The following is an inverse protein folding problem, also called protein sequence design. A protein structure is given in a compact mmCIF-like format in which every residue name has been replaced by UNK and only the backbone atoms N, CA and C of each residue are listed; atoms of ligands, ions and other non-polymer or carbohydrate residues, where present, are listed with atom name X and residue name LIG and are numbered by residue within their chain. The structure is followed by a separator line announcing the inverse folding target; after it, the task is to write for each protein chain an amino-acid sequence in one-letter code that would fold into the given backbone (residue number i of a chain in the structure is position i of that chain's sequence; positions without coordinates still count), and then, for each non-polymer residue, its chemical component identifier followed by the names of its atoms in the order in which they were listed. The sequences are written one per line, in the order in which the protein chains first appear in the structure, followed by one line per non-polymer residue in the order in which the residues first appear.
data_IF_584435473204
#
_entry.id   IF_584435473204
#
_cell.length_a   1.000
_cell.length_b   1.000
_cell.length_c   1.000
_cell.angle_alpha   90.00
_cell.angle_beta   90.00
_cell.angle_gamma   90.00
#
_symmetry.space_group_name_H-M   'P 1'
#
loop_
_entity.id
_entity.type
_entity.pdbx_description
1 polymer ?
#
# COMPACT_ATOMS: atom_id res chain seq x y z
N UNK A 1 -0.79 -21.48 35.88
CA UNK A 1 -1.78 -22.00 35.25
C UNK A 1 -1.54 -22.43 33.73
N UNK A 2 -2.83 -23.12 33.07
CA UNK A 2 -1.97 -23.32 31.94
C UNK A 2 -2.86 -22.48 30.72
N UNK A 3 -1.55 -22.40 29.59
CA UNK A 3 -2.15 -21.29 28.79
C UNK A 3 -3.18 -21.43 27.77
N UNK A 4 -3.90 -20.66 28.01
CA UNK A 4 -5.41 -20.57 26.81
C UNK A 4 -4.91 -20.11 24.98
N UNK A 5 -3.56 -20.04 24.79
CA UNK A 5 -2.89 -19.89 23.68
C UNK A 5 -3.52 -21.12 22.75
N UNK A 6 -3.62 -22.78 22.95
CA UNK A 6 -4.16 -23.48 22.05
C UNK A 6 -5.68 -22.95 22.12
N UNK A 7 -6.84 -22.33 22.34
CA UNK A 7 -8.29 -22.60 22.88
C UNK A 7 -7.59 -21.29 21.29
N UNK A 8 -7.11 -20.48 21.21
CA UNK A 8 -7.49 -19.16 20.40
C UNK A 8 -7.09 -19.90 18.92
N UNK A 9 -5.64 -21.05 18.80
CA UNK A 9 -5.13 -21.45 17.43
C UNK A 9 -6.50 -22.43 17.31
N UNK A 10 -6.84 -23.66 17.66
CA UNK A 10 -8.18 -24.31 17.57
C UNK A 10 -9.43 -23.71 17.17
N UNK A 11 -9.42 -22.35 17.48
CA UNK A 11 -10.49 -21.67 16.99
C UNK A 11 -10.67 -20.62 15.55
N UNK A 12 -9.24 -20.68 14.96
CA UNK A 12 -8.75 -19.91 14.02
C UNK A 12 -9.46 -20.60 13.02
N UNK A 13 -9.86 -19.48 11.98
CA UNK A 13 -11.05 -20.69 10.63
C UNK A 13 -11.91 -21.18 10.78
N UNK A 14 -12.71 -20.73 12.30
CA UNK A 14 -13.54 -21.71 12.18
C UNK A 14 -15.36 -20.54 12.43
N UNK A 15 -16.08 -21.44 12.50
CA UNK A 15 -17.44 -20.31 12.34
C UNK A 15 -17.65 -20.36 13.89
N UNK A 16 -18.37 -18.67 14.06
CA UNK A 16 -19.00 -18.24 14.92
C UNK A 16 -19.69 -19.60 16.10
N UNK A 17 -20.25 -20.03 15.05
CA UNK A 17 -20.93 -21.04 15.65
C UNK A 17 -20.66 -22.37 16.04
N UNK A 18 -18.89 -22.35 15.60
CA UNK A 18 -18.36 -23.44 16.27
C UNK A 18 -18.04 -23.51 17.71
N UNK A 19 -17.56 -24.50 18.37
CA UNK A 19 -17.68 -25.04 19.51
C UNK A 19 -15.79 -24.41 20.21
N UNK A 20 -14.89 -24.77 19.08
CA UNK A 20 -14.03 -23.79 19.68
C UNK A 20 -14.13 -22.10 19.84
N UNK A 21 -14.42 -21.71 19.32
CA UNK A 21 -15.07 -20.11 19.12
C UNK A 21 -15.57 -19.68 19.74
N UNK A 22 -17.05 -20.81 20.55
CA UNK A 22 -17.60 -20.29 21.77
C UNK A 22 -16.77 -20.75 22.75
N UNK A 23 -16.34 -21.70 23.01
CA UNK A 23 -14.92 -21.39 24.38
C UNK A 23 -14.29 -20.57 24.11
N UNK A 24 -14.11 -19.64 23.14
CA UNK A 24 -12.98 -18.28 23.43
C UNK A 24 -14.07 -17.36 23.50
N UNK A 25 -14.97 -17.24 23.13
CA UNK A 25 -16.10 -15.93 23.68
C UNK A 25 -16.48 -16.29 24.89
N UNK A 26 -16.54 -17.61 25.30
CA UNK A 26 -16.89 -17.86 26.76
C UNK A 26 -15.60 -17.33 27.76
N UNK A 27 -14.31 -17.52 27.58
CA UNK A 27 -13.37 -17.22 28.14
C UNK A 27 -12.41 -16.08 28.19
N UNK A 28 -13.57 -14.73 27.21
CA UNK A 28 -13.46 -13.37 27.10
C UNK A 28 -14.76 -12.98 27.83
N UNK A 29 -15.62 -13.30 28.53
CA UNK A 29 -16.62 -12.98 29.13
C UNK A 29 -18.25 -13.22 28.68
N UNK A 30 -18.31 -14.14 27.45
CA UNK A 30 -19.25 -14.42 26.61
C UNK A 30 -20.24 -13.03 26.06
N UNK A 31 -20.66 -11.97 26.81
CA UNK A 31 -21.42 -10.85 25.59
C UNK A 31 -19.79 -9.66 25.02
N UNK A 32 -19.81 -9.43 24.14
CA UNK A 32 -19.33 -8.38 23.79
C UNK A 32 -19.75 -7.16 24.44
N UNK A 33 -19.02 -6.28 24.49
CA UNK A 33 -19.41 -4.89 24.82
C UNK A 33 -19.21 -3.64 23.52
N UNK A 34 -18.93 -4.17 22.68
CA UNK A 34 -19.14 -3.19 21.45
C UNK A 34 -18.93 -4.51 20.40
N UNK A 35 -19.98 -4.08 19.68
CA UNK A 35 -20.11 -4.65 17.74
C UNK A 35 -19.93 -3.46 16.53
N UNK A 36 -18.79 -3.84 15.89
CA UNK A 36 -18.91 -2.77 14.45
C UNK A 36 -19.04 -4.20 13.45
N UNK A 37 -20.03 -3.51 12.69
CA UNK A 37 -20.37 -4.38 11.39
C UNK A 37 -19.93 -3.45 10.16
N UNK A 38 -19.42 -4.21 8.75
CA UNK A 38 -18.90 -3.23 7.34
C UNK A 38 -18.88 -4.47 6.65
N UNK A 39 -19.54 -3.72 5.57
CA UNK A 39 -18.84 -4.47 4.14
C UNK A 39 -17.76 -4.10 3.27
N UNK A 40 -16.90 -4.64 3.01
CA UNK A 40 -15.89 -4.00 1.84
C UNK A 40 -15.45 -4.60 0.75
N UNK A 41 -15.20 -3.85 -0.23
CA UNK A 41 -14.28 -4.90 -1.39
C UNK A 41 -15.69 -4.88 -2.05
N UNK A 42 -15.52 -5.39 -3.17
CA UNK A 42 -16.66 -6.21 -4.67
C UNK A 42 -15.87 -7.70 -5.13
N UNK A 43 -16.15 -8.89 -4.73
CA UNK A 43 -17.26 -9.30 -3.79
C UNK A 43 -16.98 -8.77 -2.76
N UNK A 44 -18.19 -8.30 -1.97
CA UNK A 44 -18.52 -7.78 -0.77
C UNK A 44 -18.25 -8.88 0.21
N UNK A 45 -17.03 -8.70 1.45
CA UNK A 45 -16.56 -9.50 2.46
C UNK A 45 -16.83 -8.60 3.55
N UNK A 46 -17.96 -9.17 4.40
CA UNK A 46 -18.45 -9.13 5.41
C UNK A 46 -17.97 -8.87 6.75
N UNK A 47 -17.26 -7.87 7.94
CA UNK A 47 -16.30 -7.48 8.49
C UNK A 47 -17.40 -7.52 9.80
N UNK A 48 -16.98 -8.01 10.85
CA UNK A 48 -17.50 -8.17 12.25
C UNK A 48 -16.65 -8.02 13.22
N UNK A 49 -16.41 -7.43 14.59
CA UNK A 49 -15.81 -7.83 14.94
C UNK A 49 -16.50 -7.07 16.35
N UNK A 50 -15.98 -7.97 17.41
CA UNK A 50 -16.44 -8.11 18.75
C UNK A 50 -15.46 -8.04 19.50
N UNK A 51 -16.10 -6.74 20.41
CA UNK A 51 -14.92 -6.21 21.21
C UNK A 51 -15.43 -6.61 22.87
N UNK A 52 -14.39 -7.28 24.07
CA UNK A 52 -15.06 -8.05 24.96
C UNK A 52 -14.45 -7.43 25.98
N UNK A 53 -15.05 -6.86 27.54
CA UNK A 53 -14.82 -6.30 28.59
C UNK A 53 -13.20 -6.58 28.77
N UNK A 54 -13.28 -7.67 28.96
CA UNK A 54 -11.80 -8.61 29.03
C UNK A 54 -10.67 -7.61 28.84
N UNK A 55 -10.82 -6.78 27.67
CA UNK A 55 -9.77 -6.74 26.50
C UNK A 55 -9.41 -7.17 25.12
N UNK A 56 -10.16 -8.46 25.10
CA UNK A 56 -10.21 -9.84 23.66
C UNK A 56 -11.23 -9.10 22.90
N UNK A 57 -10.71 -8.96 21.66
CA UNK A 57 -11.34 -8.94 20.39
C UNK A 57 -11.12 -10.11 19.54
N UNK A 58 -12.09 -10.27 18.74
CA UNK A 58 -12.93 -11.25 17.69
C UNK A 58 -12.54 -10.65 16.36
N UNK A 59 -12.24 -10.27 15.32
CA UNK A 59 -12.24 -10.10 13.81
C UNK A 59 -13.11 -11.01 13.26
N UNK A 60 -14.31 -11.30 12.59
CA UNK A 60 -14.98 -12.34 11.70
C UNK A 60 -15.13 -11.92 9.98
N UNK A 61 -14.20 -12.67 9.30
CA UNK A 61 -14.59 -12.61 7.71
C UNK A 61 -15.74 -13.30 7.47
N UNK A 62 -17.50 -12.95 7.01
CA UNK A 62 -18.36 -13.40 6.44
C UNK A 62 -18.28 -14.91 7.71
N UNK A 63 -19.02 -14.51 8.95
CA UNK A 63 -18.91 -16.03 9.87
C UNK A 63 -17.49 -16.46 10.10
N UNK A 64 -16.76 -16.33 9.76
CA UNK A 64 -15.25 -17.17 9.88
C UNK A 64 -14.47 -16.18 10.44
N UNK A 65 -13.68 -16.77 11.74
CA UNK A 65 -12.59 -15.93 12.77
C UNK A 65 -11.67 -16.37 12.09
N UNK A 66 -11.05 -14.51 11.54
CA UNK A 66 -10.14 -14.59 11.10
C UNK A 66 -8.70 -13.94 11.74
N UNK A 67 -9.07 -13.27 12.74
CA UNK A 67 -8.28 -13.22 13.71
C UNK A 67 -8.61 -12.66 14.79
N UNK A 68 -7.93 -13.16 16.22
CA UNK A 68 -8.28 -12.56 17.75
C UNK A 68 -6.94 -11.73 18.06
N UNK A 69 -7.32 -10.50 18.81
CA UNK A 69 -6.53 -9.76 19.66
C UNK A 69 -6.81 -10.13 20.88
N UNK A 70 -5.53 -9.52 21.78
CA UNK A 70 -5.31 -9.63 22.92
C UNK A 70 -4.71 -8.73 23.21
N UNK A 71 -5.19 -7.27 24.00
CA UNK A 71 -5.39 -5.99 23.89
C UNK A 71 -4.51 -5.93 25.81
N UNK A 72 -3.58 -5.80 25.68
CA UNK A 72 -2.35 -5.75 26.74
C UNK A 72 -2.48 -4.23 27.54
N UNK A 73 -2.95 -3.34 26.72
CA UNK A 73 -3.56 -1.73 27.69
C UNK A 73 -5.12 -1.60 27.45
N UNK A 74 -5.49 -0.86 28.25
CA UNK A 74 -7.26 -0.92 27.95
C UNK A 74 -7.71 -0.23 26.65
N UNK A 75 -8.38 -0.04 26.30
CA UNK A 75 -8.64 0.25 24.65
C UNK A 75 -10.41 1.31 25.10
N UNK A 76 -10.18 2.54 24.42
CA UNK A 76 -11.15 3.43 24.21
C UNK A 76 -11.88 3.27 22.75
N UNK A 77 -13.52 3.36 23.05
CA UNK A 77 -14.14 3.37 21.33
C UNK A 77 -14.85 4.88 22.19
N UNK A 78 -15.99 5.59 21.20
CA UNK A 78 -16.52 6.68 21.28
C UNK A 78 -17.53 6.29 22.44
N UNK A 79 -17.77 4.82 22.34
CA UNK A 79 -18.91 4.83 23.89
C UNK A 79 -18.64 3.63 25.35
N UNK A 80 -17.26 3.33 24.68
CA UNK A 80 -17.18 1.84 25.50
C UNK A 80 -15.71 1.93 25.77
N UNK A 81 -15.62 1.83 26.97
CA UNK A 81 -13.67 1.37 27.33
C UNK A 81 -13.86 0.10 27.96
N UNK A 82 -12.26 -0.63 27.72
CA UNK A 82 -12.33 -1.73 27.96
C UNK A 82 -10.93 -2.60 28.90
N UNK A 83 -10.96 -3.38 29.66
CA UNK A 83 -9.88 -3.41 30.53
C UNK A 83 -8.74 -3.80 30.03
N UNK A 84 -7.47 -3.89 30.13
CA UNK A 84 -6.73 -4.81 29.20
C UNK A 84 -6.42 -6.09 29.85
N UNK A 85 -6.37 -6.82 29.09
CA UNK A 85 -6.15 -8.19 29.15
C UNK A 85 -5.34 -8.74 30.27
N UNK A 86 -5.21 -9.75 31.28
CA UNK A 86 -3.76 -10.22 32.14
C UNK A 86 -3.30 -11.06 31.06
N UNK A 87 -1.98 -11.18 30.28
CA UNK A 87 -1.37 -11.56 29.36
C UNK A 87 -0.92 -13.01 30.17
N UNK A 88 -0.75 -12.82 31.26
CA UNK A 88 -0.31 -14.02 32.05
C UNK A 88 -1.42 -14.97 32.03
N UNK A 89 -2.24 -14.92 31.96
CA UNK A 89 -3.63 -16.00 31.84
C UNK A 89 -3.69 -17.08 30.20
N UNK A 90 -3.35 -16.09 29.33
CA UNK A 90 -3.36 -16.75 28.35
C UNK A 90 -1.80 -16.92 27.33
N UNK A 91 -0.81 -16.50 27.94
CA UNK A 91 0.92 -16.94 27.97
C UNK A 91 1.45 -17.34 28.85
N UNK A 92 1.99 -18.19 28.56
CA UNK A 92 2.71 -18.84 30.25
C UNK A 92 4.25 -18.44 29.87
N UNK A 93 4.41 -17.40 30.75
CA UNK A 93 5.85 -16.49 31.16
C UNK A 93 5.80 -15.29 30.22
N UNK A 94 4.55 -14.52 29.84
CA UNK A 94 4.64 -14.03 29.55
C UNK A 94 3.79 -12.89 30.87
N UNK A 95 3.83 -11.48 30.78
CA UNK A 95 2.84 -10.02 31.27
C UNK A 95 2.87 -8.93 30.43
N UNK A 96 1.88 -7.91 30.56
CA UNK A 96 1.40 -7.40 29.70
C UNK A 96 2.93 -6.16 29.74
N UNK A 97 3.38 -6.64 30.63
CA UNK A 97 5.01 -5.82 30.29
C UNK A 97 5.90 -6.19 29.36
N UNK A 98 5.57 -7.46 29.26
CA UNK A 98 6.88 -8.43 28.48
C UNK A 98 7.39 -7.50 27.05
N UNK A 99 8.46 -8.20 27.26
CA UNK A 99 9.38 -7.47 25.45
C UNK A 99 9.07 -8.64 24.60
N UNK A 100 10.09 -7.91 23.52
CA UNK A 100 10.34 -9.26 22.40
C UNK A 100 10.95 -10.67 22.57
N UNK A 101 11.80 -10.14 23.29
CA UNK A 101 12.75 -11.13 23.92
C UNK A 101 11.93 -12.24 25.12
N UNK A 102 11.15 -11.19 25.77
CA UNK A 102 10.23 -12.56 26.81
C UNK A 102 9.16 -13.08 26.25
N UNK A 103 8.92 -12.49 24.87
CA UNK A 103 7.57 -13.02 24.47
C UNK A 103 8.53 -14.32 23.23
N UNK A 104 9.26 -14.28 22.86
CA UNK A 104 10.30 -14.93 22.47
C UNK A 104 10.81 -16.64 23.11
N UNK A 105 10.55 -16.51 24.52
CA UNK A 105 10.91 -17.33 25.90
C UNK A 105 9.41 -17.96 25.70
N UNK A 106 8.45 -17.41 25.58
CA UNK A 106 6.78 -17.81 26.52
C UNK A 106 6.49 -18.53 24.80
N UNK A 107 6.75 -18.01 23.72
CA UNK A 107 5.78 -18.83 22.32
C UNK A 107 7.24 -19.85 21.93
N UNK A 108 6.49 -20.89 21.98
CA UNK A 108 7.53 -22.23 21.21
C UNK A 108 7.69 -22.02 19.54
N UNK A 109 7.48 -20.70 19.29
CA UNK A 109 7.50 -20.43 17.85
C UNK A 109 8.94 -19.72 17.59
N UNK A 110 8.88 -19.61 16.01
CA UNK A 110 9.97 -19.28 15.16
C UNK A 110 9.82 -17.49 15.08
N UNK A 111 10.37 -16.63 15.86
CA UNK A 111 10.55 -15.13 15.58
C UNK A 111 11.05 -14.77 13.98
N UNK A 112 10.30 -13.89 14.07
CA UNK A 112 10.23 -13.22 12.30
C UNK A 112 9.80 -11.88 11.92
N UNK A 113 9.66 -11.28 10.85
CA UNK A 113 9.94 -9.65 11.06
C UNK A 113 8.90 -9.47 9.49
N UNK A 114 7.29 -8.71 10.07
CA UNK A 114 6.78 -8.42 8.44
C UNK A 114 7.39 -6.98 8.13
N UNK A 115 7.45 -6.75 7.17
CA UNK A 115 7.97 -5.44 6.71
C UNK A 115 8.89 -5.25 7.67
N UNK A 116 10.04 -3.69 7.74
CA UNK A 116 10.82 -2.74 8.54
C UNK A 116 10.76 -3.45 9.71
N UNK A 117 9.87 -3.52 10.36
CA UNK A 117 10.18 -3.30 12.20
C UNK A 117 8.70 -4.36 13.07
N UNK A 118 7.45 -5.16 12.46
CA UNK A 118 6.68 -5.53 12.92
C UNK A 118 6.74 -7.33 13.19
N UNK A 119 7.18 -7.72 14.80
CA UNK A 119 7.39 -8.55 15.07
C UNK A 119 6.52 -10.14 15.14
N UNK A 120 6.66 -11.10 14.05
CA UNK A 120 5.68 -12.34 14.83
C UNK A 120 6.60 -13.26 14.66
N UNK A 121 5.66 -14.67 15.36
CA UNK A 121 5.77 -15.89 15.85
C UNK A 121 5.32 -16.81 14.73
N UNK A 122 5.89 -17.71 14.27
CA UNK A 122 5.26 -18.76 13.32
C UNK A 122 4.50 -19.73 14.32
N UNK A 123 3.42 -20.40 14.40
CA UNK A 123 3.02 -21.37 15.45
C UNK A 123 2.45 -22.40 14.71
N UNK A 124 1.88 -23.40 15.25
CA UNK A 124 1.00 -24.57 14.60
C UNK A 124 -0.28 -24.60 14.28
N UNK A 125 -0.65 -24.37 13.09
CA UNK A 125 -1.84 -23.46 12.73
C UNK A 125 -2.08 -22.06 12.93
N UNK A 126 -1.33 -21.27 13.06
CA UNK A 126 -1.11 -19.77 12.72
C UNK A 126 -0.17 -19.05 13.24
N UNK A 127 -0.39 -17.82 13.24
CA UNK A 127 1.10 -16.83 13.52
C UNK A 127 0.58 -15.93 14.59
N UNK A 128 1.32 -15.15 15.69
CA UNK A 128 1.09 -14.06 17.14
C UNK A 128 2.35 -12.97 16.18
N UNK A 129 1.21 -12.25 15.74
CA UNK A 129 1.54 -10.91 15.49
C UNK A 129 1.72 -9.77 16.89
N UNK A 130 2.98 -8.57 16.89
CA UNK A 130 3.35 -8.45 18.23
C UNK A 130 3.74 -6.91 17.92
N UNK A 131 2.19 -6.18 18.46
CA UNK A 131 2.07 -4.60 18.56
C UNK A 131 2.54 -4.20 19.78
N UNK A 132 3.64 -3.31 18.98
CA UNK A 132 4.28 -2.55 20.59
C UNK A 132 4.23 -1.10 19.94
N UNK A 133 4.21 0.10 21.13
CA UNK A 133 3.65 1.40 20.84
C UNK A 133 4.75 2.19 19.62
N UNK A 134 4.09 3.01 19.09
CA UNK A 134 5.21 3.32 18.08
C UNK A 134 5.60 2.38 16.87
N UNK A 135 4.96 1.31 17.01
CA UNK A 135 5.84 -0.15 15.89
C UNK A 135 7.18 -0.26 16.02
N UNK A 136 7.31 0.29 17.44
CA UNK A 136 9.03 0.75 17.47
C UNK A 136 8.85 0.22 19.43
N UNK A 137 10.23 0.41 20.13
CA UNK A 137 9.90 0.19 21.66
C UNK A 137 10.22 -1.54 22.25
N UNK A 138 10.24 -2.28 21.52
CA UNK A 138 10.12 -4.00 21.20
C UNK A 138 11.38 -4.56 22.77
N UNK A 139 11.86 -3.78 22.91
CA UNK A 139 13.36 -4.01 23.94
C UNK A 139 13.04 -3.62 25.64
N UNK A 140 11.36 -2.62 25.48
CA UNK A 140 11.47 -1.77 26.84
C UNK A 140 10.13 -2.23 27.40
N UNK A 141 10.01 -3.02 28.95
CA UNK A 141 9.14 -3.47 29.16
C UNK A 141 7.88 -2.54 29.24
N UNK A 142 6.73 -3.07 29.07
CA UNK A 142 5.44 -2.10 29.14
C UNK A 142 4.77 -1.26 27.88
N UNK A 143 5.75 -1.86 26.56
CA UNK A 143 5.54 -1.06 25.30
C UNK A 143 4.36 -1.94 24.77
N UNK A 144 4.07 -3.06 25.05
CA UNK A 144 3.50 -4.01 24.10
C UNK A 144 2.10 -3.34 24.65
N UNK A 145 1.20 -3.53 23.55
CA UNK A 145 -0.19 -2.63 22.80
C UNK A 145 -1.19 -4.01 22.70
N UNK A 146 -0.78 -5.09 21.92
CA UNK A 146 -1.26 -5.90 21.59
C UNK A 146 -0.34 -7.66 21.17
N UNK A 147 -1.08 -8.25 20.91
CA UNK A 147 -0.98 -9.64 20.71
C UNK A 147 -2.13 -10.35 19.64
N UNK A 148 -1.63 -10.05 18.08
CA UNK A 148 -2.54 -10.49 17.28
C UNK A 148 -2.48 -11.56 16.46
N UNK A 149 -3.30 -12.67 16.99
CA UNK A 149 -3.52 -14.01 16.36
C UNK A 149 -3.61 -14.21 14.75
N UNK A 150 -3.47 -14.60 13.63
CA UNK A 150 -3.96 -14.73 12.31
C UNK A 150 -3.74 -16.39 11.71
N UNK A 151 -4.44 -16.63 10.81
CA UNK A 151 -3.98 -17.68 10.18
C UNK A 151 -3.31 -17.30 8.92
N UNK A 152 -3.01 -16.26 8.38
CA UNK A 152 -2.45 -15.50 7.75
C UNK A 152 -1.31 -15.19 8.42
N UNK A 153 -0.13 -15.21 7.02
CA UNK A 153 0.76 -14.73 7.39
C UNK A 153 1.44 -13.62 7.70
N UNK A 154 1.71 -12.53 8.83
CA UNK A 154 1.66 -11.26 8.93
C UNK A 154 2.96 -10.96 7.52
N UNK A 155 2.80 -9.57 7.07
CA UNK A 155 3.12 -8.90 5.69
C UNK A 155 2.90 -9.55 4.45
N UNK A 156 2.52 -11.08 4.49
CA UNK A 156 1.88 -11.28 2.83
C UNK A 156 0.18 -10.86 2.51
N UNK A 157 0.16 -10.87 2.93
CA UNK A 157 -1.56 -10.23 3.50
C UNK A 157 -1.99 -9.18 3.98
N UNK A 158 -2.55 -8.23 3.78
CA UNK A 158 -3.94 -7.24 4.24
C UNK A 158 -4.28 -7.92 6.40
N UNK A 159 -4.02 -6.97 6.95
CA UNK A 159 -4.09 -7.41 8.33
C UNK A 159 -5.53 -7.12 8.77
N UNK A 160 -6.43 -7.95 8.69
CA UNK A 160 -7.48 -8.09 8.90
C UNK A 160 -8.55 -6.75 9.97
N UNK A 161 -7.12 -6.33 10.84
CA UNK A 161 -7.53 -4.81 11.78
C UNK A 161 -7.58 -3.64 10.79
N UNK A 162 -7.23 -3.58 9.62
CA UNK A 162 -7.32 -2.34 8.89
C UNK A 162 -8.86 -2.67 7.73
N UNK A 163 -9.71 -3.38 7.95
CA UNK A 163 -11.24 -3.17 7.78
C UNK A 163 -11.68 -2.10 7.84
N UNK A 164 -11.26 -1.93 9.66
CA UNK A 164 -11.76 -0.39 9.87
C UNK A 164 -11.27 0.64 9.48
N UNK A 165 -9.76 0.85 8.53
CA UNK A 165 -9.34 1.91 8.57
C UNK A 165 -9.80 3.10 7.70
N UNK A 166 -10.25 3.85 8.73
CA UNK A 166 -10.87 5.48 8.26
C UNK A 166 -10.84 6.29 7.08
N UNK A 167 -10.11 5.73 6.46
CA UNK A 167 -8.99 6.54 4.70
C UNK A 167 -9.47 5.72 3.71
N UNK A 168 -9.88 4.27 3.80
CA UNK A 168 -9.91 3.36 2.81
C UNK A 168 -11.35 2.89 3.21
N UNK A 169 -11.82 2.40 4.33
CA UNK A 169 -12.73 0.66 4.44
C UNK A 169 -14.26 1.27 3.61
N UNK A 170 -14.46 3.12 3.63
CA UNK A 170 -16.10 3.54 3.38
C UNK A 170 -16.06 4.10 1.97
N UNK A 171 -14.90 3.52 1.01
CA UNK A 171 -14.58 3.86 -0.26
C UNK A 171 -15.81 3.66 -1.31
N UNK A 172 -15.97 2.14 -1.12
CA UNK A 172 -17.33 1.35 -1.75
C UNK A 172 -18.52 1.63 -1.62
N UNK A 173 -19.00 2.19 -3.02
CA UNK A 173 -20.27 2.89 -3.32
C UNK A 173 -21.30 1.43 -3.26
N UNK A 174 -22.28 1.33 -3.20
CA UNK A 174 -23.54 0.34 -3.18
C UNK A 174 -24.60 1.22 -3.91
N UNK A 175 -25.46 0.89 -4.47
CA UNK A 175 -26.63 0.71 -4.98
C UNK A 175 -27.62 -0.01 -4.79
N UNK A 176 -28.70 0.54 -4.79
CA UNK A 176 -30.28 0.62 -4.09
C UNK A 176 -30.44 -1.30 -4.01
N UNK A 177 -29.81 -2.14 -5.00
CA UNK A 177 -29.89 -3.40 -4.96
C UNK A 177 -28.54 -3.78 -3.92
N UNK A 178 -27.25 -3.55 -3.75
CA UNK A 178 -26.67 -3.21 -2.97
C UNK A 178 -24.71 -3.62 -3.48
N UNK A 179 -25.65 -3.71 -5.15
CA UNK A 179 -24.25 -3.75 -5.49
C UNK A 179 -23.67 -2.58 -5.97
N UNK A 180 -22.62 -2.86 -6.55
CA UNK A 180 -21.19 -2.23 -6.88
C UNK A 180 -21.67 -0.80 -7.52
N UNK A 181 -21.72 0.30 -7.58
CA UNK A 181 -21.91 1.69 -8.21
C UNK A 181 -20.66 2.08 -8.16
N UNK A 182 -19.94 1.83 -9.09
CA UNK A 182 -18.81 1.96 -10.02
C UNK A 182 -18.68 3.55 -10.43
N UNK A 183 -19.42 4.11 -10.54
CA UNK A 183 -19.29 5.62 -10.88
C UNK A 183 -18.91 5.91 -9.44
N UNK A 184 -20.15 5.98 -8.54
CA UNK A 184 -20.00 6.89 -7.45
C UNK A 184 -18.48 6.20 -6.68
N UNK A 185 -17.98 5.15 -6.51
CA UNK A 185 -17.41 4.43 -5.96
C UNK A 185 -15.48 5.05 -6.67
N UNK A 186 -15.76 4.99 -8.68
CA UNK A 186 -14.79 6.05 -8.86
C UNK A 186 -14.68 7.47 -7.93
N UNK A 187 -15.68 8.46 -8.03
CA UNK A 187 -15.57 9.48 -7.53
C UNK A 187 -15.05 9.93 -6.54
N UNK A 188 -15.27 8.89 -5.02
CA UNK A 188 -15.65 8.51 -4.08
C UNK A 188 -13.72 8.33 -3.57
N UNK A 189 -13.22 7.28 -4.31
CA UNK A 189 -11.59 7.12 -4.71
C UNK A 189 -11.35 8.56 -4.87
N UNK A 190 -11.41 8.92 -6.20
CA UNK A 190 -10.95 10.34 -6.99
C UNK A 190 -10.82 11.55 -5.54
N UNK A 191 -12.07 11.25 -5.06
CA UNK A 191 -12.24 12.09 -3.98
C UNK A 191 -11.47 12.21 -2.79
N UNK A 192 -10.72 11.04 -2.25
CA UNK A 192 -10.05 10.58 -1.30
C UNK A 192 -8.32 10.71 -1.98
N UNK A 193 -8.26 10.41 -3.04
CA UNK A 193 -7.06 11.13 -3.82
C UNK A 193 -6.44 12.40 -3.59
N UNK A 194 -7.61 13.28 -3.84
CA UNK A 194 -7.69 14.91 -3.73
C UNK A 194 -7.23 14.97 -2.53
N UNK A 195 -8.00 14.45 -1.20
CA UNK A 195 -7.68 14.26 0.02
C UNK A 195 -6.52 14.00 0.47
N UNK A 196 -5.15 13.40 -0.32
CA UNK A 196 -4.05 12.76 0.12
C UNK A 196 -4.37 11.26 1.04
N UNK A 197 -5.30 10.77 1.15
CA UNK A 197 -5.65 9.58 1.84
C UNK A 197 -5.48 8.41 0.84
N UNK A 198 -5.27 8.56 -0.24
CA UNK A 198 -4.94 7.50 -1.31
C UNK A 198 -3.94 8.15 -2.25
N UNK A 199 -3.17 7.74 -2.68
CA UNK A 199 -2.21 7.36 -3.90
C UNK A 199 -2.29 6.53 -4.73
N UNK A 200 -2.42 7.39 -5.94
CA UNK A 200 -2.48 6.41 -7.59
C UNK A 200 -1.06 5.65 -7.88
N UNK A 201 -0.94 4.56 -8.19
CA UNK A 201 0.05 4.04 -8.54
C UNK A 201 0.00 4.64 -10.44
N UNK A 202 1.02 4.88 -10.69
CA UNK A 202 1.24 5.79 -11.99
C UNK A 202 1.78 4.51 -12.86
N UNK A 203 1.75 2.97 -12.70
CA UNK A 203 1.81 2.32 -13.29
C UNK A 203 0.51 1.95 -14.09
N UNK A 204 -0.54 2.19 -13.32
CA UNK A 204 -1.61 1.67 -13.86
C UNK A 204 -2.42 2.72 -14.50
N UNK A 205 -3.62 1.95 -14.83
CA UNK A 205 -4.85 3.23 -15.41
C UNK A 205 -4.84 4.55 -14.38
N UNK A 206 -5.03 5.57 -14.64
CA UNK A 206 -5.56 6.73 -13.69
C UNK A 206 -6.85 6.37 -13.42
N UNK A 207 -7.68 7.42 -12.48
CA UNK A 207 -8.96 6.75 -12.05
C UNK A 207 -9.75 7.94 -12.45
N UNK A 208 -9.12 8.64 -13.59
CA UNK A 208 -9.67 9.74 -14.34
C UNK A 208 -10.11 9.41 -15.67
N UNK A 209 -8.97 8.31 -16.25
CA UNK A 209 -9.25 7.59 -17.53
C UNK A 209 -9.80 6.29 -17.42
N UNK A 210 -10.25 5.97 -16.18
CA UNK A 210 -10.82 4.21 -15.86
C UNK A 210 -11.69 4.34 -16.61
N UNK A 211 -13.24 5.13 -16.55
CA UNK A 211 -14.33 4.85 -16.65
C UNK A 211 -13.99 4.88 -18.40
N UNK A 212 -13.60 5.83 -19.06
CA UNK A 212 -13.66 6.16 -20.38
C UNK A 212 -12.83 5.06 -21.36
N UNK A 213 -11.85 4.62 -20.06
CA UNK A 213 -10.94 3.56 -21.02
C UNK A 213 -11.86 2.12 -20.95
N UNK A 214 -12.75 1.84 -19.92
CA UNK A 214 -13.53 0.60 -19.91
C UNK A 214 -14.37 0.57 -21.00
N UNK A 215 -15.61 1.91 -21.29
CA UNK A 215 -16.57 1.85 -21.84
C UNK A 215 -15.83 2.11 -23.72
N UNK A 216 -14.67 2.32 -23.71
CA UNK A 216 -13.66 1.99 -25.30
C UNK A 216 -13.55 0.70 -25.64
N UNK A 217 -13.90 -0.17 -24.68
CA UNK A 217 -13.71 -1.74 -24.91
C UNK A 217 -12.01 -2.26 -25.49
N UNK A 218 -11.60 -1.22 -25.69
CA UNK A 218 -10.23 -1.52 -26.13
C UNK A 218 -9.37 -2.56 -25.22
N UNK A 219 -9.40 -2.89 -23.83
CA UNK A 219 -9.08 -3.53 -23.05
C UNK A 219 -10.12 -4.51 -22.07
N UNK A 220 -9.42 -5.52 -22.28
CA UNK A 220 -10.45 -6.63 -21.54
C UNK A 220 -10.65 -6.69 -20.06
N UNK A 221 -9.62 -5.92 -19.41
CA UNK A 221 -9.47 -5.66 -18.05
C UNK A 221 -8.84 -4.25 -17.69
N UNK A 222 -9.39 -3.55 -17.24
CA UNK A 222 -9.04 -2.02 -16.69
C UNK A 222 -8.72 -1.89 -15.24
N UNK A 223 -7.79 -1.47 -15.02
CA UNK A 223 -7.10 -1.25 -13.55
C UNK A 223 -6.96 -0.51 -13.11
N UNK A 224 -7.03 0.18 -11.55
CA UNK A 224 -6.60 1.22 -11.14
C UNK A 224 -6.28 0.64 -9.75
N UNK A 225 -4.59 0.94 -9.13
CA UNK A 225 -4.29 0.54 -7.92
C UNK A 225 -3.95 1.48 -7.06
N UNK A 226 -4.22 2.03 -5.96
CA UNK A 226 -4.42 3.11 -4.66
C UNK A 226 -3.55 2.48 -3.55
N UNK A 227 -2.70 3.21 -3.27
CA UNK A 227 -1.83 2.69 -2.00
C UNK A 227 -2.98 4.04 -0.97
N UNK A 228 -3.35 3.33 -0.01
CA UNK A 228 -4.21 4.04 1.56
C UNK A 228 -3.05 4.43 1.76
N UNK A 229 -2.92 5.78 2.41
CA UNK A 229 -1.68 6.06 3.29
C UNK A 229 -1.65 5.84 4.55
N UNK A 230 -2.78 5.60 5.56
CA UNK A 230 -2.88 5.29 6.83
C UNK A 230 -2.82 3.79 6.82
N UNK A 231 -3.38 3.10 5.99
CA UNK A 231 -3.20 1.61 7.07
C UNK A 231 -2.43 0.56 5.22
N UNK A 232 -2.08 1.40 4.38
CA UNK A 232 -0.89 1.15 3.63
C UNK A 232 -0.77 -0.52 2.37
N UNK A 233 -2.80 -0.72 2.57
CA UNK A 233 -3.72 -1.35 1.76
C UNK A 233 -3.44 -0.49 -0.09
N UNK A 234 -3.48 -1.59 -0.69
CA UNK A 234 -3.05 -1.41 -1.75
C UNK A 234 -5.00 -2.17 -2.17
N UNK A 235 -5.70 -0.88 -2.51
CA UNK A 235 -7.00 -0.77 -3.57
C UNK A 235 -6.95 -1.03 -4.86
N UNK A 236 -7.70 -2.54 -5.30
CA UNK A 236 -7.34 -2.61 -6.91
C UNK A 236 -9.03 -2.31 -7.05
N UNK A 237 -9.49 -1.38 -7.84
CA UNK A 237 -10.71 -1.56 -8.95
C UNK A 237 -10.79 -2.02 -10.04
N UNK A 238 -11.21 -2.72 -10.35
CA UNK A 238 -10.87 -3.51 -11.92
C UNK A 238 -12.20 -3.85 -12.48
N UNK A 239 -12.60 -3.53 -13.71
CA UNK A 239 -13.46 -3.56 -14.79
C UNK A 239 -12.87 -3.96 -15.61
N UNK A 240 -14.12 -5.04 -16.21
CA UNK A 240 -13.70 -6.54 -17.15
C UNK A 240 -14.83 -6.13 -18.38
N UNK A 241 -15.07 -6.42 -19.66
CA UNK A 241 -15.90 -6.64 -20.08
C UNK A 241 -17.14 -8.09 -19.72
N UNK A 242 -17.53 -7.77 -18.71
CA UNK A 242 -18.53 -8.70 -18.66
C UNK A 242 -19.11 -8.07 -17.19
N UNK A 243 -19.73 -8.89 -16.43
CA UNK A 243 -20.58 -8.60 -15.36
C UNK A 243 -20.13 -8.33 -13.77
N UNK A 244 -18.88 -8.46 -13.37
CA UNK A 244 -18.34 -8.21 -12.24
C UNK A 244 -16.71 -7.42 -12.65
N UNK A 245 -17.13 -6.51 -12.14
CA UNK A 245 -16.04 -5.37 -11.26
C UNK A 245 -15.65 -5.50 -10.60
N UNK A 246 -14.47 -5.49 -10.22
CA UNK A 246 -13.61 -6.27 -8.28
C UNK A 246 -13.09 -4.57 -8.13
N UNK A 247 -13.49 -4.61 -6.68
CA UNK A 247 -12.94 -4.07 -5.55
C UNK A 247 -12.43 -5.02 -4.58
N UNK A 248 -10.76 -4.50 -4.86
CA UNK A 248 -9.77 -5.43 -3.69
C UNK A 248 -8.73 -4.90 -2.99
N UNK A 249 -8.81 -5.34 -1.90
CA UNK A 249 -7.62 -4.62 -0.54
C UNK A 249 -5.97 -5.83 -0.44
N UNK A 250 -5.37 -5.50 -0.98
CA UNK A 250 -4.09 -6.23 -1.22
C UNK A 250 -2.71 -5.85 -0.55
N UNK A 251 -1.94 -6.97 -0.35
CA UNK A 251 -1.06 -6.74 0.28
C UNK A 251 -0.01 -5.96 -1.01
N UNK A 252 1.05 -5.81 -1.10
CA UNK A 252 1.67 -4.39 -1.88
C UNK A 252 2.54 -5.93 -2.78
N UNK A 253 2.40 -6.76 -1.96
CA UNK A 253 3.37 -7.96 -3.27
C UNK A 253 2.43 -8.91 -3.93
N UNK A 254 0.94 -9.26 -3.56
CA UNK A 254 -0.47 -9.41 -4.17
C UNK A 254 -0.49 -8.39 -5.28
N UNK A 255 -0.61 -7.31 -5.16
CA UNK A 255 -1.17 -6.22 -5.86
C UNK A 255 0.00 -6.10 -7.22
N UNK A 256 1.27 -6.37 -7.02
CA UNK A 256 2.25 -6.38 -7.89
C UNK A 256 2.52 -7.54 -8.54
N UNK A 257 1.40 -9.14 -8.02
CA UNK A 257 1.18 -9.99 -9.56
C UNK A 257 0.20 -9.90 -10.25
N UNK A 258 -0.59 -8.73 -10.28
CA UNK A 258 -1.66 -8.34 -11.37
C UNK A 258 -0.98 -7.79 -12.26
N UNK A 259 -1.55 -7.80 -13.66
CA UNK A 259 -0.68 -7.88 -14.74
C UNK A 259 -1.49 -6.75 -15.55
N UNK A 260 -1.23 -5.71 -16.35
CA UNK A 260 -2.02 -4.94 -16.90
C UNK A 260 -1.25 -5.16 -18.40
N UNK A 261 -2.28 -5.17 -19.16
CA UNK A 261 -2.45 -5.41 -20.58
C UNK A 261 -1.62 -4.39 -21.08
N UNK A 262 -0.55 -3.75 -22.26
CA UNK A 262 -0.42 -2.62 -22.70
C UNK A 262 -1.33 -1.30 -22.86
N UNK A 263 -1.74 -0.38 -22.18
CA UNK A 263 -2.74 1.30 -21.88
C UNK A 263 -2.29 1.20 -23.73
N UNK A 264 -3.84 1.24 -24.40
CA UNK A 264 -4.24 1.71 -25.74
C UNK A 264 -3.74 3.65 -25.68
N UNK A 265 -3.40 4.10 -26.46
CA UNK A 265 -3.19 5.08 -26.79
C UNK A 265 -4.07 6.22 -26.64
N UNK A 266 -3.77 7.35 -26.28
CA UNK A 266 -5.26 8.25 -25.54
C UNK A 266 -6.08 8.57 -26.95
N UNK A 267 -5.70 8.56 -28.00
CA UNK A 267 -6.20 8.99 -29.24
C UNK A 267 -7.20 7.91 -29.47
N UNK A 268 -7.37 6.59 -28.69
CA UNK A 268 -8.24 5.89 -29.23
C UNK A 268 -9.38 5.62 -28.32
N UNK A 269 -9.53 6.54 -27.38
CA UNK A 269 -10.36 6.09 -25.93
C UNK A 269 -10.56 7.86 -25.65
N UNK A 270 -9.97 9.11 -25.48
CA UNK A 270 -9.81 10.10 -25.23
C UNK A 270 -10.57 10.77 -25.28
N UNK A 271 -11.32 12.04 -24.42
CA UNK A 271 -11.82 13.15 -25.38
C UNK A 271 -11.00 14.20 -25.83
N UNK A 272 -11.15 15.14 -26.66
CA UNK A 272 -10.51 15.80 -27.26
C UNK A 272 -9.28 16.60 -26.39
N UNK A 273 -10.05 17.13 -24.89
CA UNK A 273 -9.57 17.71 -24.00
C UNK A 273 -8.15 16.64 -23.43
N UNK A 274 -8.43 15.59 -23.26
CA UNK A 274 -7.59 14.56 -22.34
C UNK A 274 -6.48 14.60 -23.23
N UNK A 275 -6.92 14.23 -25.03
CA UNK A 275 -5.94 14.10 -26.00
C UNK A 275 -5.19 15.43 -25.92
N UNK A 276 -5.62 16.59 -25.79
CA UNK A 276 -4.71 17.84 -25.99
C UNK A 276 -3.32 17.97 -23.99
N UNK A 277 -4.52 17.28 -23.17
CA UNK A 277 -3.51 16.93 -21.91
C UNK A 277 -2.69 16.19 -21.80
N UNK A 278 -2.75 14.90 -23.05
CA UNK A 278 -1.86 14.00 -22.63
C UNK A 278 -0.53 14.71 -23.71
N UNK A 279 -0.90 15.04 -25.19
CA UNK A 279 -0.14 16.03 -26.08
C UNK A 279 0.65 16.65 -25.39
N UNK A 280 0.25 17.55 -24.26
CA UNK A 280 0.94 18.82 -23.54
C UNK A 280 1.55 18.12 -22.13
N UNK A 281 1.02 16.54 -21.99
CA UNK A 281 2.13 15.97 -20.30
C UNK A 281 3.11 15.24 -20.90
N UNK A 282 4.36 15.20 -19.90
CA UNK A 282 6.02 14.58 -20.51
C UNK A 282 6.08 13.29 -20.30
N UNK A 283 6.52 12.99 -22.00
CA UNK A 283 6.77 11.69 -22.46
C UNK A 283 8.06 11.33 -22.29
N UNK A 284 8.52 9.84 -22.03
CA UNK A 284 9.49 9.30 -22.41
C UNK A 284 9.94 9.13 -23.66
N UNK A 285 11.03 9.24 -23.99
CA UNK A 285 12.16 8.90 -25.14
C UNK A 285 13.06 7.84 -25.48
N UNK A 286 13.99 8.08 -24.33
CA UNK A 286 15.39 7.29 -24.45
C UNK A 286 15.97 6.95 -22.87
N UNK A 287 16.25 6.13 -22.47
CA UNK A 287 17.47 6.13 -21.35
C UNK A 287 18.53 5.00 -21.36
N UNK A 288 19.44 5.33 -20.40
CA UNK A 288 20.45 4.15 -20.25
C UNK A 288 19.90 3.86 -19.10
N UNK A 289 20.32 2.61 -18.77
CA UNK A 289 19.49 1.80 -17.38
C UNK A 289 20.66 2.56 -15.76
N UNK A 290 19.75 3.12 -14.70
CA UNK A 290 20.50 3.05 -13.74
C UNK A 290 21.29 4.37 -13.95
N UNK A 291 21.35 5.32 -15.26
CA UNK A 291 21.92 6.57 -15.62
C UNK A 291 21.20 7.69 -15.71
N UNK A 292 20.48 7.95 -16.59
CA UNK A 292 19.52 8.79 -17.39
C UNK A 292 18.38 8.38 -18.00
N UNK A 293 17.29 9.12 -18.08
CA UNK A 293 16.32 9.01 -18.66
C UNK A 293 15.88 10.65 -19.64
N UNK A 294 15.41 10.39 -20.59
CA UNK A 294 15.24 11.46 -21.75
C UNK A 294 13.96 11.79 -21.69
N UNK A 295 13.10 12.52 -21.50
CA UNK A 295 11.47 12.91 -21.47
C UNK A 295 11.50 13.76 -22.43
N UNK A 296 10.40 14.22 -23.22
CA UNK A 296 9.81 15.44 -24.06
C UNK A 296 8.49 16.04 -23.54
N UNK A 297 8.44 17.24 -23.22
CA UNK A 297 7.09 18.00 -23.05
C UNK A 297 7.07 19.25 -24.20
N UNK A 298 5.88 18.54 -24.92
CA UNK A 298 5.73 19.78 -26.37
C UNK A 298 7.59 19.31 -27.32
N UNK A 299 7.57 20.62 -27.57
CA UNK A 299 8.86 20.45 -28.59
C UNK A 299 10.68 20.64 -27.67
N UNK A 300 9.99 20.52 -26.06
CA UNK A 300 11.34 20.50 -25.57
C UNK A 300 11.28 19.20 -24.89
N UNK A 301 12.67 19.19 -24.72
CA UNK A 301 13.51 17.70 -24.34
C UNK A 301 14.41 18.23 -23.08
N UNK A 302 14.49 16.91 -22.39
CA UNK A 302 14.87 17.02 -20.82
C UNK A 302 15.50 15.88 -20.44
N UNK A 303 16.52 16.03 -19.74
CA UNK A 303 17.50 15.19 -19.46
C UNK A 303 17.60 14.97 -17.95
N UNK A 304 16.99 13.86 -17.62
CA UNK A 304 16.95 13.45 -15.91
C UNK A 304 17.84 12.78 -15.80
N UNK A 305 19.12 13.68 -15.21
CA UNK A 305 20.00 12.52 -14.84
C UNK A 305 20.75 12.09 -13.73
N UNK A 306 21.16 10.96 -13.17
CA UNK A 306 21.40 10.31 -11.44
C UNK A 306 22.72 10.92 -11.42
N UNK A 307 22.73 11.53 -10.15
CA UNK A 307 23.80 11.98 -9.14
C UNK A 307 24.13 11.37 -7.83
N UNK A 308 25.36 11.18 -7.54
CA UNK A 308 25.59 10.63 -6.11
C UNK A 308 25.48 12.12 -5.21
N UNK A 309 24.90 11.80 -4.22
CA UNK A 309 25.04 13.35 -3.08
C UNK A 309 25.94 12.74 -2.29
N UNK A 310 25.93 11.63 -1.75
CA UNK A 310 27.16 10.40 -1.02
C UNK A 310 26.97 9.10 -0.81
N UNK A 311 28.04 8.30 -0.59
CA UNK A 311 28.34 6.86 -0.40
C UNK A 311 26.71 6.05 -0.24
N UNK A 312 25.62 7.04 0.73
CA UNK A 312 24.37 6.33 1.04
C UNK A 312 23.19 7.05 0.39
N UNK A 313 23.45 7.76 -0.53
CA UNK A 313 22.08 9.26 -0.95
C UNK A 313 22.75 8.99 -2.07
N UNK A 314 21.33 8.52 -3.16
CA UNK A 314 21.64 9.01 -4.71
C UNK A 314 20.26 9.97 -5.26
N UNK A 315 20.45 10.85 -6.15
CA UNK A 315 19.35 12.01 -6.68
C UNK A 315 19.41 12.19 -7.90
N UNK A 316 18.65 12.84 -8.37
CA UNK A 316 18.64 12.93 -10.09
C UNK A 316 18.36 14.04 -10.38
N UNK A 317 18.88 15.18 -11.20
CA UNK A 317 18.32 16.89 -12.07
C UNK A 317 17.86 16.54 -13.41
N UNK A 318 17.04 17.14 -13.36
CA UNK A 318 16.22 17.22 -14.13
C UNK A 318 16.39 18.65 -15.12
N UNK A 319 17.16 18.25 -16.16
CA UNK A 319 17.64 19.77 -16.95
C UNK A 319 17.34 19.52 -18.05
N UNK A 320 16.60 20.85 -18.17
CA UNK A 320 16.09 21.35 -19.82
C UNK A 320 17.33 21.67 -20.82
N UNK A 321 17.40 20.82 -21.67
CA UNK A 321 18.47 20.57 -22.91
C UNK A 321 18.23 22.20 -23.77
N UNK A 322 19.00 23.37 -24.04
CA UNK A 322 19.61 23.99 -24.52
C UNK A 322 19.21 23.52 -26.57
N UNK A 323 19.02 24.84 -27.19
CA UNK A 323 19.11 24.51 -28.25
C UNK A 323 20.42 24.17 -28.68
N UNK A 324 21.51 24.02 -28.54
CA UNK A 324 22.55 24.13 -28.98
C UNK A 324 23.21 22.32 -28.52
N UNK A 325 22.75 21.93 -27.26
CA UNK A 325 22.52 20.36 -26.50
C UNK A 325 21.51 19.71 -27.50
N UNK A 326 20.52 20.25 -27.36
CA UNK A 326 18.99 19.74 -28.53
C UNK A 326 19.59 19.11 -29.70
N UNK A 327 20.44 20.00 -30.76
CA UNK A 327 21.28 20.05 -31.91
C UNK A 327 22.32 18.95 -31.81
N UNK A 328 23.33 19.38 -30.65
CA UNK A 328 23.99 17.76 -30.39
C UNK A 328 23.56 16.67 -30.30
N UNK A 329 22.24 16.54 -29.63
CA UNK A 329 22.04 15.26 -29.26
C UNK A 329 21.16 14.71 -30.74
N UNK A 330 20.53 15.80 -31.88
CA UNK A 330 20.17 15.07 -33.20
C UNK A 330 21.31 14.98 -33.86
N UNK A 331 22.54 15.31 -33.95
CA UNK A 331 23.48 14.77 -34.78
C UNK A 331 24.55 13.75 -34.08
N UNK A 332 24.73 13.61 -32.48
CA UNK A 332 25.34 12.37 -32.15
C UNK A 332 24.51 11.37 -30.95
N UNK A 333 23.30 11.82 -30.93
CA UNK A 333 22.66 11.01 -30.49
C UNK A 333 22.84 10.42 -29.14
N UNK A 334 22.77 9.13 -28.37
CA UNK A 334 23.08 8.72 -27.07
C UNK A 334 24.74 8.86 -26.29
N UNK A 335 25.54 9.08 -27.47
CA UNK A 335 26.78 9.53 -27.25
C UNK A 335 26.97 10.72 -25.98
N UNK A 336 26.36 12.10 -26.63
CA UNK A 336 26.10 13.41 -26.63
C UNK A 336 25.24 13.22 -24.83
N UNK A 337 24.49 12.59 -24.77
CA UNK A 337 23.22 12.05 -23.50
C UNK A 337 24.23 12.18 -22.56
N UNK A 338 24.85 10.25 -22.67
CA UNK A 338 25.71 10.04 -21.78
C UNK A 338 26.78 10.89 -21.03
N UNK A 339 27.78 11.48 -22.22
CA UNK A 339 28.93 12.27 -21.56
C UNK A 339 28.27 13.73 -20.80
N UNK A 340 26.79 14.29 -21.32
CA UNK A 340 26.12 15.25 -20.38
C UNK A 340 25.77 14.78 -18.79
N UNK A 341 25.58 13.71 -18.70
CA UNK A 341 24.60 12.96 -17.63
C UNK A 341 26.17 12.78 -17.22
N UNK A 342 27.20 12.00 -17.24
CA UNK A 342 28.37 12.07 -16.63
C UNK A 342 28.87 13.38 -16.10
N UNK A 343 28.56 14.04 -16.76
CA UNK A 343 29.08 16.04 -16.68
C UNK A 343 28.21 16.33 -15.38
N UNK A 344 27.04 16.20 -15.32
CA UNK A 344 25.91 16.26 -14.57
C UNK A 344 26.30 15.43 -12.94
N UNK A 345 26.44 14.44 -13.40
CA UNK A 345 27.23 14.07 -11.84
C UNK A 345 28.15 13.90 -11.05
N UNK A 346 29.56 13.87 -12.33
CA UNK A 346 30.82 14.27 -11.36
C UNK A 346 30.59 15.85 -11.12
N UNK A 347 29.41 16.75 -11.58
CA UNK A 347 29.22 18.25 -11.46
C UNK A 347 28.88 18.44 -9.86
N UNK A 348 28.10 17.75 -8.94
CA UNK A 348 27.42 17.73 -7.76
C UNK A 348 26.47 19.12 -8.03
N UNK A 349 25.30 18.55 -8.95
CA UNK A 349 23.91 18.92 -8.84
C UNK A 349 23.48 19.81 -7.67
N UNK A 350 23.39 19.41 -6.35
CA UNK A 350 23.03 19.76 -5.12
C UNK A 350 23.70 20.72 -4.80
N UNK A 351 24.85 21.08 -5.30
CA UNK A 351 25.20 22.47 -4.88
C UNK A 351 25.31 23.70 -5.58
N UNK A 352 25.21 24.80 -4.70
CA UNK A 352 25.26 26.24 -5.29
C UNK A 352 26.36 26.43 -6.29
N UNK A 353 27.78 25.99 -6.26
CA UNK A 353 28.73 26.07 -7.02
C UNK A 353 28.56 25.54 -8.02
N UNK A 354 27.89 24.40 -8.45
CA UNK A 354 28.03 23.86 -9.42
C UNK A 354 26.93 24.27 -10.82
N UNK A 355 27.53 24.30 -11.84
CA UNK A 355 26.83 25.19 -13.58
C UNK A 355 25.36 24.37 -13.53
N UNK A 356 25.22 23.02 -13.04
CA UNK A 356 24.07 22.55 -13.17
C UNK A 356 23.18 22.95 -11.50
N UNK A 357 23.28 23.61 -10.76
CA UNK A 357 22.83 24.03 -9.78
C UNK A 357 21.15 24.68 -10.20
N UNK A 358 21.43 25.92 -11.04
CA UNK A 358 20.59 26.49 -11.15
C UNK A 358 19.69 26.11 -12.67
N UNK A 359 19.97 24.54 -13.03
CA UNK A 359 19.45 24.42 -14.51
C UNK A 359 18.40 23.22 -13.54
N UNK A 360 18.71 22.86 -12.54
CA UNK A 360 18.29 21.80 -11.98
C UNK A 360 16.57 22.06 -12.23
N UNK A 361 15.51 21.69 -12.72
CA UNK A 361 14.77 22.07 -12.43
C UNK A 361 13.90 21.71 -10.89
N UNK A 362 14.28 20.39 -10.86
CA UNK A 362 13.42 19.67 -9.35
C UNK A 362 13.71 20.33 -8.07
N UNK A 363 14.66 21.80 -8.23
CA UNK A 363 14.97 22.60 -7.14
C UNK A 363 14.09 24.11 -6.95
N UNK A 364 13.43 24.20 -8.08
CA UNK A 364 12.90 25.45 -8.25
C UNK A 364 11.16 25.43 -7.70
N UNK A 365 10.64 26.12 -7.73
CA UNK A 365 9.14 26.23 -6.91
C UNK A 365 8.40 24.93 -7.74
N UNK A 366 8.11 24.92 -9.00
CA UNK A 366 7.49 23.87 -9.85
C UNK A 366 8.20 22.65 -9.80
N UNK A 367 9.34 22.33 -8.38
CA UNK A 367 9.90 21.03 -8.47
C UNK A 367 9.49 19.84 -8.29
N UNK A 368 8.18 20.23 -7.48
CA UNK A 368 7.37 18.72 -7.37
C UNK A 368 6.63 18.47 -8.14
N UNK A 369 5.77 19.46 -9.19
CA UNK A 369 5.27 19.31 -10.46
C UNK A 369 6.13 18.46 -11.54
N UNK A 370 7.28 18.65 -11.67
CA UNK A 370 8.45 18.28 -12.14
C UNK A 370 8.86 16.87 -11.80
N UNK A 371 8.80 16.57 -10.55
CA UNK A 371 9.17 15.40 -10.04
C UNK A 371 8.14 13.92 -9.93
N UNK A 372 6.45 14.57 -10.44
CA UNK A 372 5.64 13.87 -10.46
C UNK A 372 5.21 13.91 -11.83
N UNK A 373 5.35 14.82 -12.69
CA UNK A 373 5.66 14.47 -14.19
C UNK A 373 6.84 13.41 -14.72
N UNK A 374 7.85 13.60 -14.18
CA UNK A 374 8.97 12.80 -14.64
C UNK A 374 8.81 10.73 -14.20
N UNK A 375 8.01 11.01 -12.77
CA UNK A 375 8.27 9.88 -12.54
C UNK A 375 6.92 8.94 -13.15
N UNK A 376 5.80 9.95 -13.53
CA UNK A 376 4.57 9.31 -14.61
C UNK A 376 5.44 8.94 -16.03
N UNK A 377 5.87 9.28 -16.64
CA UNK A 377 6.98 9.62 -17.56
C UNK A 377 7.18 8.51 -17.96
N UNK A 378 8.17 7.99 -16.69
CA UNK A 378 9.54 7.14 -16.74
C UNK A 378 8.85 5.78 -16.25
N UNK A 379 7.69 5.79 -15.54
CA UNK A 379 7.29 4.54 -14.81
C UNK A 379 7.44 2.85 -14.92
N UNK A 380 7.37 3.01 -16.31
CA UNK A 380 7.10 2.00 -17.41
C UNK A 380 8.45 1.41 -18.10
N UNK A 381 9.67 2.13 -17.94
CA UNK A 381 10.79 1.77 -18.57
C UNK A 381 12.21 2.24 -17.01
N UNK A 382 11.60 1.75 -16.05
CA UNK A 382 12.43 1.82 -14.73
C UNK A 382 13.02 0.15 -14.65
N UNK A 383 13.87 0.14 -14.00
CA UNK A 383 14.55 -1.10 -13.47
C UNK A 383 12.84 -1.80 -12.79
N UNK A 384 12.21 -1.66 -11.95
CA UNK A 384 10.88 -2.44 -11.34
C UNK A 384 10.15 -2.52 -12.56
N UNK A 385 10.31 -1.83 -13.57
CA UNK A 385 8.71 -2.16 -14.38
C UNK A 385 9.32 -3.40 -15.17
N UNK A 386 10.44 -3.43 -15.52
CA UNK A 386 11.42 -4.65 -16.57
C UNK A 386 11.31 -5.91 -15.50
N UNK A 387 11.50 -6.42 -14.34
CA UNK A 387 11.33 -7.25 -13.40
C UNK A 387 9.41 -7.77 -13.47
N UNK A 388 8.31 -6.56 -13.32
CA UNK A 388 6.99 -6.85 -13.74
C UNK A 388 6.92 -7.72 -15.07
N UNK A 389 7.89 -7.16 -16.48
CA UNK A 389 7.22 -7.77 -17.22
C UNK A 389 7.81 -8.86 -17.68
N UNK A 390 8.42 -8.93 -16.88
CA UNK A 390 9.64 -10.43 -17.45
C UNK A 390 9.10 -11.56 -16.31
N UNK A 391 8.37 -11.48 -15.17
CA UNK A 391 8.15 -12.34 -14.10
C UNK A 391 6.58 -12.82 -14.98
#
# INVERSE_FOLDING_TARGET
MASRLPMILDALALAEGDPPVRRLVDAFGREPVAVAERSFGEPATHSRRLRFAAGGELILHDDMLVAVLLHTVPTTTATTVTSAIDLSEWLDGASNAATLDDLKKAIAGRRRFAGFGTPYFELDGGYARAEFKDHRGWNDPGNLVALAFTVEQPGLTCRPEDDDCPSCSELVMRDEAEELDVEKTVASLTQAVAAGNLKEDPSWVGLEDLLAMHGSGLMERVESQLTCQTCRRILCIALEKGPKSTVVYLALNEARRHRLGAIPPVEDWGSAERIAQERDAMHYVDHEPGRWFLVEQGDQLYLDARYVVSDMVDDSALIALDDAETERYRSTGRTFLASLAERIHNGSPHREASPFFPRDLKRGPEGAAYRDAVSKAIVNHTWLARQRSES
#
